data_IF_554247083141
#
_entry.id   IF_554247083141
#
_cell.length_a   1.000
_cell.length_b   1.000
_cell.length_c   1.000
_cell.angle_alpha   90.00
_cell.angle_beta   90.00
_cell.angle_gamma   90.00
#
_symmetry.space_group_name_H-M   'P 1'
#
loop_
_entity.id
_entity.type
_entity.pdbx_description
1 polymer ?
#
# COMPACT_ATOMS: atom_id res chain seq x y z
N UNK A 1 3.80 -12.18 -4.20
CA UNK A 1 2.41 -11.60 -3.98
C UNK A 1 1.21 -11.93 -3.59
N UNK A 2 0.12 -12.65 -3.69
CA UNK A 2 -0.87 -13.21 -2.76
C UNK A 2 -0.91 -13.56 -1.76
N UNK A 3 0.03 -14.88 -1.86
CA UNK A 3 0.77 -15.77 -0.38
C UNK A 3 1.36 -14.61 0.58
N UNK A 4 2.22 -13.61 -0.31
CA UNK A 4 2.64 -12.49 0.75
C UNK A 4 1.75 -11.63 1.63
N UNK A 5 0.87 -11.32 0.75
CA UNK A 5 0.29 -10.46 1.40
C UNK A 5 -0.77 -10.91 2.46
N UNK A 6 -0.78 -10.92 4.00
CA UNK A 6 -1.57 -11.42 4.90
C UNK A 6 -3.06 -11.01 4.70
N UNK A 7 -3.41 -9.76 4.32
CA UNK A 7 -4.79 -9.17 3.62
C UNK A 7 -5.65 -9.82 2.74
N UNK A 8 -4.88 -11.22 2.31
CA UNK A 8 -5.76 -12.35 0.83
C UNK A 8 -5.73 -13.59 1.78
N UNK A 9 -5.12 -13.56 3.41
CA UNK A 9 -5.00 -14.95 3.66
C UNK A 9 -6.64 -15.74 3.88
N UNK A 10 -7.46 -14.85 3.99
CA UNK A 10 -9.14 -15.14 4.61
C UNK A 10 -10.05 -14.84 3.28
N UNK A 11 -9.51 -14.22 2.23
CA UNK A 11 -10.50 -13.82 1.37
C UNK A 11 -10.80 -14.86 0.35
N UNK A 12 -12.08 -14.50 -0.33
CA UNK A 12 -12.40 -15.95 -1.33
C UNK A 12 -11.59 -15.60 -2.43
N UNK A 13 -11.68 -17.02 -3.15
CA UNK A 13 -10.42 -17.28 -4.32
C UNK A 13 -11.07 -16.59 -5.14
N UNK A 14 -12.09 -15.98 -5.84
CA UNK A 14 -12.60 -15.08 -6.80
C UNK A 14 -12.20 -14.03 -6.65
N UNK A 15 -12.66 -13.31 -5.08
CA UNK A 15 -12.45 -12.12 -4.85
C UNK A 15 -10.75 -12.10 -5.37
N UNK A 16 -10.00 -12.86 -4.71
CA UNK A 16 -8.56 -12.81 -4.90
C UNK A 16 -8.08 -12.63 -6.43
N UNK A 17 -9.00 -13.46 -7.22
CA UNK A 17 -8.67 -13.25 -8.18
C UNK A 17 -8.88 -12.28 -8.92
N UNK A 18 -10.47 -11.56 -8.82
CA UNK A 18 -10.64 -10.46 -9.54
C UNK A 18 -9.83 -8.71 -9.04
N UNK A 19 -9.51 -8.91 -8.13
CA UNK A 19 -8.38 -8.23 -7.04
C UNK A 19 -7.53 -8.01 -7.84
N UNK A 20 -6.40 -9.55 -8.05
CA UNK A 20 -5.45 -9.42 -9.00
C UNK A 20 -5.50 -9.38 -10.18
N UNK A 21 -6.45 -9.52 -10.73
CA UNK A 21 -6.71 -9.18 -12.41
C UNK A 21 -7.07 -7.22 -12.58
N UNK A 22 -7.03 -6.63 -11.50
CA UNK A 22 -7.09 -5.34 -11.05
C UNK A 22 -5.80 -4.70 -10.87
N UNK A 23 -4.63 -5.54 -10.25
CA UNK A 23 -3.95 -4.96 -9.93
C UNK A 23 -2.77 -4.07 -11.42
N UNK A 24 -2.34 -3.20 -10.93
CA UNK A 24 -1.32 -2.70 -12.14
C UNK A 24 0.12 -2.19 -10.99
N UNK A 25 0.86 -3.00 -11.92
CA UNK A 25 2.07 -3.01 -11.58
C UNK A 25 3.11 -1.51 -11.60
N UNK A 26 2.85 -1.00 -10.66
CA UNK A 26 3.98 0.86 -10.52
C UNK A 26 4.84 0.79 -10.01
N UNK A 27 6.12 1.74 -10.91
CA UNK A 27 7.68 1.58 -10.30
C UNK A 27 7.90 2.74 -9.70
N UNK A 28 8.32 3.22 -8.33
CA UNK A 28 8.54 4.06 -7.63
C UNK A 28 10.33 4.32 -7.94
N UNK A 29 10.94 5.59 -7.74
CA UNK A 29 12.06 5.95 -7.61
C UNK A 29 12.21 6.20 -6.28
N UNK A 30 13.69 6.30 -5.97
CA UNK A 30 13.90 6.87 -4.18
C UNK A 30 13.81 8.10 -3.88
N UNK A 31 13.15 8.41 -3.14
CA UNK A 31 12.60 10.60 -2.67
C UNK A 31 11.24 10.55 -3.49
N UNK A 32 10.71 9.66 -4.52
CA UNK A 32 9.15 9.66 -5.09
C UNK A 32 8.27 9.92 -3.58
N UNK A 33 7.13 10.30 -4.00
CA UNK A 33 5.91 11.09 -2.76
C UNK A 33 4.84 9.77 -4.05
N UNK A 34 4.54 8.87 -3.01
CA UNK A 34 3.37 7.86 -3.63
C UNK A 34 2.14 8.26 -2.89
N UNK A 35 1.74 8.64 -1.59
CA UNK A 35 0.63 8.85 -1.19
C UNK A 35 0.93 10.31 0.02
N UNK A 36 0.25 11.13 -0.26
CA UNK A 36 0.30 12.38 0.43
C UNK A 36 -1.41 12.38 1.50
N UNK A 37 -0.50 12.60 2.66
CA UNK A 37 -1.49 12.95 4.14
C UNK A 37 -2.49 14.22 3.21
N UNK A 38 -3.84 13.84 3.64
CA UNK A 38 -5.00 14.77 3.32
C UNK A 38 -5.12 15.06 1.89
N UNK A 39 -4.56 14.13 0.91
CA UNK A 39 -5.35 13.79 -0.47
C UNK A 39 -6.61 12.85 -0.19
N UNK A 40 -7.36 13.06 -1.12
CA UNK A 40 -8.07 11.95 -1.26
C UNK A 40 -7.85 10.13 -1.74
N UNK A 41 -7.60 9.60 -1.00
CA UNK A 41 -6.55 8.12 -1.23
C UNK A 41 -8.08 7.54 -1.81
N UNK A 42 -7.50 6.98 -3.00
CA UNK A 42 -8.81 6.16 -3.99
C UNK A 42 -7.91 5.22 -4.37
N UNK A 43 -6.19 5.03 -4.23
CA UNK A 43 -5.53 3.21 -4.21
C UNK A 43 -5.04 3.06 -3.16
N UNK A 44 -4.88 1.78 -3.07
CA UNK A 44 -4.20 0.61 -1.86
C UNK A 44 -3.26 0.44 -3.07
N UNK A 45 -1.51 0.04 -2.05
CA UNK A 45 -0.98 -0.36 -2.83
C UNK A 45 0.06 -1.65 -2.16
N UNK A 46 0.48 -2.30 -2.72
CA UNK A 46 1.06 -3.62 -2.43
C UNK A 46 2.47 -3.52 -2.57
N UNK A 47 3.51 -4.08 -1.57
CA UNK A 47 4.85 -3.85 -1.61
C UNK A 47 5.22 -5.22 -2.37
N UNK A 48 5.41 -5.09 -3.77
CA UNK A 48 6.59 -6.21 -4.13
C UNK A 48 7.81 -6.79 -3.84
N UNK A 49 8.66 -5.41 -4.09
CA UNK A 49 10.04 -5.29 -3.54
C UNK A 49 10.02 -4.26 -3.06
N UNK A 50 10.82 -3.71 -2.32
CA UNK A 50 11.68 -2.49 -1.74
C UNK A 50 11.39 -2.07 -0.58
N UNK A 51 11.56 -0.81 -0.22
CA UNK A 51 11.11 0.15 0.92
C UNK A 51 10.55 1.30 0.95
N UNK A 52 9.79 1.68 1.85
CA UNK A 52 8.31 2.61 1.85
C UNK A 52 8.84 3.36 2.67
N UNK A 53 9.46 4.34 3.13
CA UNK A 53 8.86 5.42 4.17
C UNK A 53 7.61 5.74 4.64
N UNK A 54 7.35 5.88 5.65
CA UNK A 54 5.93 6.55 6.28
C UNK A 54 6.69 7.68 6.99
N UNK A 55 6.05 8.84 6.49
CA UNK A 55 6.80 10.40 7.05
C UNK A 55 5.65 10.85 7.63
N UNK A 56 5.74 11.67 8.95
CA UNK A 56 4.39 12.74 9.31
C UNK A 56 4.84 13.80 8.80
N UNK A 57 4.26 14.57 8.98
CA UNK A 57 3.81 15.84 8.58
C UNK A 57 4.96 16.75 9.00
N UNK A 58 5.40 16.68 10.11
CA UNK A 58 7.04 17.00 9.89
C UNK A 58 8.39 16.83 9.36
N UNK A 59 7.96 15.77 8.42
CA UNK A 59 9.08 15.41 7.78
C UNK A 59 10.05 13.91 8.32
N UNK A 60 9.63 13.34 9.64
CA UNK A 60 10.05 12.00 10.20
C UNK A 60 9.72 11.00 9.67
N UNK A 61 10.61 10.15 9.50
CA UNK A 61 10.04 8.45 9.00
C UNK A 61 9.64 8.53 10.81
N UNK A 62 8.20 8.21 10.44
CA UNK A 62 7.58 7.30 11.40
C UNK A 62 7.49 5.63 11.53
N UNK A 63 7.81 5.06 10.22
CA UNK A 63 8.08 3.73 10.34
C UNK A 63 8.91 3.75 8.72
N UNK A 64 8.95 2.40 8.31
CA UNK A 64 9.63 1.76 7.05
C UNK A 64 8.53 0.44 6.92
N UNK A 65 7.82 0.43 5.62
CA UNK A 65 7.29 -0.72 5.21
C UNK A 65 8.19 -1.66 3.86
N UNK A 66 8.40 -3.08 4.14
CA UNK A 66 9.22 -3.77 3.38
C UNK A 66 8.25 -4.69 2.42
N UNK A 67 9.04 -5.21 1.42
CA UNK A 67 8.08 -6.56 0.83
C UNK A 67 7.15 -7.63 1.44
N UNK A 68 6.08 -7.61 0.77
CA UNK A 68 4.67 -8.15 0.87
C UNK A 68 4.01 -7.77 2.47
N UNK A 69 4.33 -5.99 3.01
CA UNK A 69 3.49 -4.84 3.43
C UNK A 69 2.54 -4.06 2.02
N UNK A 70 1.75 -3.82 2.73
CA UNK A 70 0.54 -2.76 2.16
C UNK A 70 0.03 -1.41 3.04
N UNK A 71 0.01 -0.41 1.77
CA UNK A 71 -0.45 0.60 2.08
C UNK A 71 -1.25 1.82 2.06
N UNK A 72 -2.33 2.59 2.02
CA UNK A 72 -2.97 3.36 1.42
C UNK A 72 -4.67 3.10 1.10
N UNK A 73 -4.54 1.99 2.02
CA UNK A 73 -6.01 1.12 1.91
C UNK A 73 -6.54 1.84 3.26
N UNK A 74 -6.76 2.58 4.50
CA UNK A 74 -7.42 2.85 5.04
C UNK A 74 -7.43 4.69 4.98
N UNK A 75 -9.32 5.29 4.61
CA UNK A 75 -9.50 6.05 4.58
C UNK A 75 -10.27 6.60 6.36
N UNK A 76 -8.97 6.87 7.23
CA UNK A 76 -9.54 7.55 8.16
C UNK A 76 -9.77 9.06 7.94
N UNK A 77 -11.34 9.03 7.96
CA UNK A 77 -12.06 10.05 8.25
C UNK A 77 -11.90 10.22 9.92
N UNK A 78 -11.07 11.32 10.61
CA UNK A 78 -11.43 11.39 12.31
C UNK A 78 -12.67 11.81 11.82
N UNK A 79 -14.34 11.56 12.11
CA UNK A 79 -14.98 12.27 12.85
C UNK A 79 -15.37 11.15 14.24
#
# INVERSE_FOLDING_TARGET
LVAAVPFFTYADRHFVSEVLMRLKYEVFQPGDWIIKEGQMGTKMYFIQEGIVDIVDTDGRVATSLSDGSYFGGEYTHPQ
#
